data_IF_774360996969
#
_entry.id   IF_774360996969
#
_cell.length_a   1.000
_cell.length_b   1.000
_cell.length_c   1.000
_cell.angle_alpha   90.00
_cell.angle_beta   90.00
_cell.angle_gamma   90.00
#
_symmetry.space_group_name_H-M   'P 1'
#
loop_
_entity.id
_entity.type
_entity.pdbx_description
1 polymer ?
#
# COMPACT_ATOMS: atom_id res chain seq x y z
N UNK A 1 -1.33 12.20 -4.35
CA UNK A 1 -0.82 10.88 -4.51
C UNK A 1 -1.36 10.07 -5.49
N UNK A 2 -2.93 10.17 -5.26
CA UNK A 2 -3.80 9.18 -6.66
C UNK A 2 -3.44 10.10 -7.98
N UNK A 3 -3.51 11.36 -8.07
CA UNK A 3 -3.72 12.42 -9.26
C UNK A 3 -2.16 11.81 -9.99
N UNK A 4 -0.79 11.44 -9.11
CA UNK A 4 0.48 11.50 -9.76
C UNK A 4 0.36 9.62 -9.88
N UNK A 5 -0.35 8.46 -9.27
CA UNK A 5 -0.92 7.44 -10.11
C UNK A 5 -1.76 6.95 -11.03
N UNK A 6 -2.54 7.97 -11.55
CA UNK A 6 -3.29 7.95 -12.46
C UNK A 6 -2.43 8.10 -13.56
N UNK A 7 -1.56 9.18 -13.25
CA UNK A 7 -0.89 9.77 -14.51
C UNK A 7 0.49 8.25 -14.69
N UNK A 8 1.31 7.88 -13.73
CA UNK A 8 2.13 7.24 -13.51
C UNK A 8 1.70 5.56 -14.34
N UNK A 9 0.27 5.05 -13.73
CA UNK A 9 -0.33 3.95 -14.55
C UNK A 9 -1.66 4.41 -15.03
N UNK A 10 -1.76 5.03 -16.01
CA UNK A 10 -3.57 4.96 -16.81
C UNK A 10 -3.81 3.83 -17.02
N UNK A 11 -4.93 3.86 -16.46
CA UNK A 11 -6.03 2.75 -16.85
C UNK A 11 -6.49 2.19 -17.89
N UNK A 12 -6.13 2.98 -19.17
CA UNK A 12 -6.22 2.78 -20.54
C UNK A 12 -5.14 2.60 -21.46
N UNK A 13 -4.19 2.10 -20.65
CA UNK A 13 -3.21 1.02 -21.22
C UNK A 13 -3.80 -0.34 -21.67
N UNK A 14 -3.37 -1.07 -22.99
CA UNK A 14 -3.25 -2.32 -23.46
C UNK A 14 -3.15 -3.26 -22.56
N UNK A 15 -3.44 -3.68 -21.20
CA UNK A 15 -3.18 -4.55 -20.53
C UNK A 15 -3.61 -5.96 -21.06
N UNK A 16 -3.00 -6.94 -20.45
CA UNK A 16 -3.74 -8.26 -20.94
C UNK A 16 -4.36 -8.62 -20.17
N UNK A 17 -4.01 -8.73 -18.92
CA UNK A 17 -4.89 -9.15 -18.01
C UNK A 17 -5.74 -8.12 -17.17
N UNK A 18 -7.14 -8.10 -17.80
CA UNK A 18 -8.26 -7.40 -17.49
C UNK A 18 -9.36 -7.87 -16.93
N UNK A 19 -9.25 -9.31 -16.40
CA UNK A 19 -10.12 -10.31 -16.00
C UNK A 19 -11.54 -10.06 -14.80
N UNK A 20 -10.52 -9.02 -14.17
CA UNK A 20 -11.35 -7.95 -13.01
C UNK A 20 -11.79 -7.10 -13.37
N UNK A 21 -11.85 -6.05 -14.28
CA UNK A 21 -11.91 -5.15 -14.39
C UNK A 21 -11.06 -4.17 -15.25
N UNK A 22 -11.27 -2.77 -15.34
CA UNK A 22 -10.09 -1.72 -16.31
C UNK A 22 -8.96 -1.50 -15.33
N UNK A 23 -9.44 -1.33 -13.90
CA UNK A 23 -8.64 -0.85 -13.16
C UNK A 23 -7.45 -2.27 -12.49
N UNK A 24 -7.64 -3.14 -12.99
CA UNK A 24 -7.63 -4.72 -12.34
C UNK A 24 -5.51 -4.50 -12.56
N UNK A 25 -5.15 -4.60 -13.38
CA UNK A 25 -4.11 -4.40 -14.08
C UNK A 25 -3.37 -3.29 -13.46
N UNK A 26 -4.10 -2.03 -13.65
CA UNK A 26 -3.23 -0.86 -13.48
C UNK A 26 -2.92 -0.91 -11.55
N UNK A 27 -4.30 -1.15 -10.64
CA UNK A 27 -3.95 -1.54 -9.34
C UNK A 27 -2.74 -2.61 -8.87
N UNK A 28 -2.38 -3.72 -9.72
CA UNK A 28 -1.41 -4.77 -9.25
C UNK A 28 -0.70 -3.46 -9.76
N UNK A 29 0.04 -3.38 -10.84
CA UNK A 29 1.45 -2.04 -10.87
C UNK A 29 1.41 -0.91 -9.90
N UNK A 30 0.47 -0.69 -9.85
CA UNK A 30 0.45 1.08 -8.41
C UNK A 30 0.91 -0.17 -7.16
N UNK A 31 0.24 -1.28 -6.51
CA UNK A 31 0.12 -2.19 -5.32
C UNK A 31 2.05 -2.90 -5.45
N UNK A 32 2.18 -2.98 -6.22
CA UNK A 32 4.05 -3.30 -6.84
C UNK A 32 4.90 -2.36 -6.46
N UNK A 33 4.64 -1.51 -7.56
CA UNK A 33 5.46 -0.55 -6.83
C UNK A 33 5.69 0.62 -5.91
N UNK A 34 4.73 0.86 -5.12
CA UNK A 34 4.40 0.98 -3.79
C UNK A 34 4.86 0.06 -2.65
N UNK A 35 4.75 -1.33 -2.65
CA UNK A 35 5.46 -2.21 -1.74
C UNK A 35 3.78 -2.35 -1.34
N UNK A 36 3.53 -3.56 -0.41
CA UNK A 36 2.21 -4.09 0.08
C UNK A 36 2.82 -4.53 1.76
N UNK A 37 3.93 -3.98 2.61
CA UNK A 37 4.29 -4.02 3.54
C UNK A 37 5.70 -3.25 4.18
N UNK A 38 5.38 -2.97 5.66
CA UNK A 38 6.52 -1.48 5.97
C UNK A 38 6.94 -2.36 7.26
N UNK A 39 8.27 -2.02 7.41
CA UNK A 39 9.01 -2.16 8.58
C UNK A 39 9.18 -0.81 9.37
N UNK A 40 8.75 -1.04 10.62
CA UNK A 40 9.22 0.13 11.32
C UNK A 40 9.33 0.18 12.59
N UNK A 41 10.40 0.62 13.29
CA UNK A 41 11.09 0.55 14.53
C UNK A 41 9.66 1.10 15.65
N UNK A 42 10.51 0.51 16.51
CA UNK A 42 9.74 0.68 17.97
C UNK A 42 10.51 0.93 18.85
N UNK A 43 10.55 1.95 19.75
CA UNK A 43 11.29 2.72 20.87
C UNK A 43 10.26 2.58 21.81
N UNK A 44 11.27 2.78 23.07
CA UNK A 44 9.66 3.28 24.22
C UNK A 44 8.28 3.09 24.05
N UNK A 45 7.76 1.49 23.03
CA UNK A 45 6.51 1.48 23.31
C UNK A 45 5.85 2.04 22.22
N UNK A 46 6.32 3.43 21.21
CA UNK A 46 6.19 3.49 20.40
C UNK A 46 6.72 3.85 19.06
N UNK A 47 5.76 3.90 17.72
CA UNK A 47 6.16 4.02 16.53
C UNK A 47 7.02 4.98 16.34
N UNK A 48 8.10 4.71 15.72
CA UNK A 48 9.35 5.49 15.32
C UNK A 48 8.80 5.98 14.07
N UNK A 49 7.94 6.96 14.20
CA UNK A 49 7.20 7.75 12.87
C UNK A 49 8.04 9.02 13.26
N UNK A 50 8.53 9.76 12.21
CA UNK A 50 8.77 10.94 11.82
C UNK A 50 7.40 12.30 12.20
N UNK A 51 7.37 13.55 12.50
CA UNK A 51 6.54 14.25 12.02
C UNK A 51 5.13 14.35 11.36
N UNK A 52 5.69 14.19 10.37
CA UNK A 52 5.02 13.97 9.02
C UNK A 52 5.09 12.35 8.39
N UNK A 53 5.51 11.94 9.11
CA UNK A 53 4.81 10.56 8.02
C UNK A 53 3.59 9.86 8.98
N UNK A 54 3.29 9.33 8.19
CA UNK A 54 1.66 8.04 8.48
C UNK A 54 1.97 6.86 7.53
N UNK A 55 1.02 5.88 8.59
CA UNK A 55 0.73 4.76 7.61
C UNK A 55 -0.03 4.99 6.96
N UNK A 56 -0.72 4.43 6.06
CA UNK A 56 -1.64 4.41 4.73
C UNK A 56 -1.84 3.07 4.31
N UNK A 57 -2.78 2.58 4.31
CA UNK A 57 -3.77 1.80 3.25
C UNK A 57 -4.04 2.35 1.71
N UNK A 58 -3.48 1.89 1.01
CA UNK A 58 -3.81 2.47 -0.79
C UNK A 58 -4.67 1.96 -1.07
N UNK A 59 -5.66 1.61 -1.01
CA UNK A 59 -6.70 0.92 -1.43
C UNK A 59 -6.38 1.57 -3.27
N UNK A 60 -6.24 0.62 -4.39
CA UNK A 60 -5.87 0.97 -6.21
C UNK A 60 -7.34 0.63 -6.58
N UNK A 61 -7.98 -0.33 -6.08
CA UNK A 61 -9.32 -0.52 -7.00
C UNK A 61 -10.79 0.15 -6.59
N UNK A 62 -11.22 0.80 -7.85
CA UNK A 62 -12.63 1.80 -7.75
C UNK A 62 -13.59 0.86 -7.04
N UNK A 63 -13.88 -0.50 -6.87
CA UNK A 63 -14.60 -1.14 -6.23
C UNK A 63 -13.72 -1.98 -5.63
N UNK A 64 -13.26 -2.01 -4.37
CA UNK A 64 -12.92 -2.95 -3.78
C UNK A 64 -13.28 -3.61 -2.21
N UNK A 65 -13.22 -4.90 -2.21
CA UNK A 65 -14.00 -5.72 -1.40
C UNK A 65 -12.97 -4.87 0.00
N UNK A 66 -13.43 -5.59 1.68
CA UNK A 66 -12.46 -5.18 2.68
C UNK A 66 -11.16 -5.99 2.69
N UNK A 67 -10.26 -5.06 3.37
CA UNK A 67 -9.37 -5.60 3.38
C UNK A 67 -8.71 -5.96 4.59
N UNK A 68 -7.70 -6.99 4.82
CA UNK A 68 -7.08 -7.53 6.32
C UNK A 68 -5.35 -6.86 6.20
N UNK A 69 -5.11 -6.11 7.22
CA UNK A 69 -3.70 -5.70 7.30
C UNK A 69 -3.38 -6.78 8.36
N UNK A 70 -2.30 -7.59 8.35
CA UNK A 70 -1.23 -8.36 9.32
C UNK A 70 -0.11 -7.48 10.25
N UNK A 71 0.01 -7.13 11.37
CA UNK A 71 0.90 -6.80 12.05
C UNK A 71 1.58 -8.03 13.01
N UNK A 72 2.96 -7.86 12.48
CA UNK A 72 3.82 -8.71 13.79
C UNK A 72 4.73 -7.17 14.18
N UNK A 73 4.65 -7.46 15.62
CA UNK A 73 5.38 -6.93 16.52
C UNK A 73 6.77 -7.83 17.02
N UNK A 74 7.51 -8.19 16.53
CA UNK A 74 8.96 -8.79 17.43
C UNK A 74 9.70 -7.49 18.15
N UNK A 75 10.50 -7.61 18.91
CA UNK A 75 11.44 -7.03 19.81
C UNK A 75 11.88 -7.64 21.74
N UNK A 76 12.37 -7.26 22.00
CA UNK A 76 12.48 -7.60 23.60
C UNK A 76 12.13 -6.45 24.71
N UNK A 77 12.15 -6.88 25.77
CA UNK A 77 11.42 -5.80 26.80
C UNK A 77 13.00 -5.09 27.03
N UNK A 78 12.85 -3.46 27.45
CA UNK A 78 14.17 -2.87 27.88
C UNK A 78 14.16 -3.15 29.51
N UNK A 79 15.40 -4.01 29.26
CA UNK A 79 15.79 -3.77 31.06
C UNK A 79 16.00 -2.52 31.74
#
# INVERSE_FOLDING_TARGET
MEMFLLQFVPENLPFRHVCEGPDDMPAHVKASFLGSSLNIPITEGKLCLGTWQGIWLCEHRNNAGSRKIMVTINGALKN
#
